data_IF_300097418717
#
_entry.id   IF_300097418717
#
_cell.length_a   1.000
_cell.length_b   1.000
_cell.length_c   1.000
_cell.angle_alpha   90.00
_cell.angle_beta   90.00
_cell.angle_gamma   90.00
#
_symmetry.space_group_name_H-M   'P 1'
#
loop_
_entity.id
_entity.type
_entity.pdbx_description
1 polymer ?
#
# COMPACT_ATOMS: atom_id res chain seq x y z
N UNK A 1 -22.36 1.82 -15.55
CA UNK A 1 -22.26 1.42 -14.19
C UNK A 1 -21.62 1.90 -13.20
N UNK A 2 -21.50 3.32 -12.43
CA UNK A 2 -20.85 3.93 -11.93
C UNK A 2 -20.73 2.75 -10.08
N UNK A 3 -20.36 1.74 -10.23
CA UNK A 3 -20.33 1.29 -8.76
C UNK A 3 -19.26 2.17 -8.27
N UNK A 4 -19.69 2.31 -6.92
CA UNK A 4 -18.74 2.99 -6.01
C UNK A 4 -17.64 2.76 -5.64
N UNK A 5 -16.87 3.25 -6.13
CA UNK A 5 -14.99 2.76 -5.84
C UNK A 5 -14.97 3.13 -4.37
N UNK A 6 -15.17 2.20 -3.61
CA UNK A 6 -13.80 2.63 -2.02
C UNK A 6 -12.94 3.34 -1.74
N UNK A 7 -12.94 4.85 -1.57
CA UNK A 7 -11.32 5.41 -1.40
C UNK A 7 -11.18 5.55 -0.21
N UNK A 8 -9.88 5.19 -0.08
CA UNK A 8 -8.98 5.42 1.08
C UNK A 8 -8.15 6.88 1.58
N UNK A 9 -8.25 7.81 2.08
CA UNK A 9 -7.06 8.64 2.11
C UNK A 9 -6.45 8.23 3.42
N UNK A 10 -4.83 8.23 2.99
CA UNK A 10 -3.60 8.20 4.22
C UNK A 10 -2.97 9.26 4.43
N UNK A 11 -2.85 9.52 5.68
CA UNK A 11 -2.10 10.13 6.18
C UNK A 11 -0.23 9.86 5.97
N UNK A 12 0.86 9.99 5.68
CA UNK A 12 1.67 9.44 6.11
C UNK A 12 2.32 8.40 6.71
N UNK A 13 1.63 8.49 8.11
CA UNK A 13 1.79 7.58 8.89
C UNK A 13 1.22 6.49 8.83
N UNK A 14 -0.30 6.00 8.21
CA UNK A 14 -1.17 5.29 7.79
C UNK A 14 -0.33 4.59 6.34
N UNK A 15 0.40 5.27 5.85
CA UNK A 15 0.84 4.69 4.40
C UNK A 15 2.03 3.93 5.04
N UNK A 16 3.08 4.29 5.93
CA UNK A 16 3.98 3.69 6.43
C UNK A 16 3.90 2.32 7.29
N UNK A 17 2.49 2.39 8.07
CA UNK A 17 2.37 1.41 8.67
C UNK A 17 1.74 0.49 7.67
N UNK A 18 0.90 0.65 6.66
CA UNK A 18 0.09 -0.02 5.87
C UNK A 18 1.61 -0.84 4.80
N UNK A 19 2.43 -0.01 4.39
CA UNK A 19 3.55 -0.85 3.61
C UNK A 19 4.31 -1.41 4.65
N UNK A 20 3.95 -1.64 5.72
CA UNK A 20 4.90 -2.39 6.84
C UNK A 20 4.23 -3.34 7.25
N UNK A 21 2.96 -3.37 7.28
CA UNK A 21 1.79 -4.77 7.64
C UNK A 21 1.60 -5.66 6.49
N UNK A 22 1.91 -4.80 5.51
CA UNK A 22 1.28 -5.71 4.11
C UNK A 22 2.80 -6.49 3.24
N UNK A 23 3.88 -5.65 3.88
CA UNK A 23 4.98 -6.71 3.44
C UNK A 23 5.25 -7.93 4.74
N UNK A 24 5.13 -7.31 6.09
CA UNK A 24 4.69 -8.73 6.97
C UNK A 24 4.04 -9.84 6.45
N UNK A 25 2.88 -9.69 5.99
CA UNK A 25 1.68 -10.43 5.58
C UNK A 25 2.18 -10.94 4.67
N UNK A 26 2.65 -10.80 3.94
CA UNK A 26 3.80 -11.61 2.51
C UNK A 26 5.04 -12.18 3.20
N UNK A 27 5.61 -12.18 4.20
CA UNK A 27 6.77 -12.20 4.35
C UNK A 27 6.64 -13.91 5.61
N UNK A 28 5.11 -13.70 5.86
CA UNK A 28 4.89 -14.68 6.54
C UNK A 28 3.94 -15.39 6.39
N UNK A 29 3.75 -15.21 4.96
CA UNK A 29 2.57 -16.15 4.09
C UNK A 29 2.66 -17.63 4.07
N UNK A 30 1.97 -18.28 5.06
CA UNK A 30 1.68 -19.91 5.36
C UNK A 30 0.80 -20.12 4.14
N UNK A 31 0.53 -19.57 2.85
CA UNK A 31 0.35 -20.66 2.19
C UNK A 31 -1.56 -20.43 2.45
N UNK A 32 -2.72 -20.09 1.35
CA UNK A 32 -3.57 -19.29 1.05
C UNK A 32 -4.39 -19.56 -0.01
N UNK A 33 -5.33 -18.65 -0.07
CA UNK A 33 -5.64 -18.15 -1.68
C UNK A 33 -4.89 -17.11 -2.25
N UNK A 34 -4.30 -17.54 -3.55
CA UNK A 34 -3.44 -17.36 -4.47
C UNK A 34 -3.91 -16.02 -4.73
N UNK A 35 -5.74 -16.03 -4.53
CA UNK A 35 -5.66 -14.16 -5.25
C UNK A 35 -5.57 -13.49 -3.78
N UNK A 36 -5.19 -13.52 -2.90
CA UNK A 36 -4.83 -12.78 -1.43
C UNK A 36 -3.46 -12.48 -1.82
N UNK A 37 -2.67 -13.50 -2.13
CA UNK A 37 -1.61 -12.95 -2.06
C UNK A 37 -0.69 -11.84 -3.36
N UNK A 38 -1.89 -12.37 -4.47
CA UNK A 38 -1.45 -11.67 -5.51
C UNK A 38 -2.00 -10.18 -5.40
N UNK A 39 -3.21 -9.77 -4.23
CA UNK A 39 -3.58 -8.68 -4.12
C UNK A 39 -2.69 -7.57 -2.76
N UNK A 40 -2.06 -8.47 -2.26
CA UNK A 40 -1.05 -8.23 -1.27
C UNK A 40 0.13 -7.55 -2.15
N UNK A 41 0.78 -8.45 -3.37
CA UNK A 41 1.81 -7.74 -3.88
C UNK A 41 1.82 -7.00 -4.87
N UNK A 42 0.44 -6.57 -5.23
CA UNK A 42 -0.20 -5.39 -5.94
C UNK A 42 0.28 -4.08 -4.82
N UNK A 43 -0.59 -4.39 -4.00
CA UNK A 43 -1.04 -3.75 -3.16
C UNK A 43 0.49 -3.18 -2.01
N UNK A 44 1.00 -3.81 -1.96
CA UNK A 44 2.68 -3.32 -1.87
C UNK A 44 3.35 -2.43 -2.71
N UNK A 45 3.51 -2.63 -3.95
CA UNK A 45 3.72 -1.72 -5.17
C UNK A 45 2.86 -0.67 -4.98
N UNK A 46 1.85 -0.17 -4.83
CA UNK A 46 0.88 1.17 -4.93
C UNK A 46 1.26 1.65 -3.53
N UNK A 47 1.39 1.22 -2.20
CA UNK A 47 1.98 1.76 -1.28
C UNK A 47 3.17 2.52 -1.03
N UNK A 48 3.94 1.13 -1.85
CA UNK A 48 5.66 2.21 -2.01
C UNK A 48 5.13 3.36 -2.86
N UNK A 49 4.99 3.29 -3.94
CA UNK A 49 4.89 4.50 -5.12
C UNK A 49 4.09 5.65 -4.41
N UNK A 50 3.31 5.71 -3.37
CA UNK A 50 2.46 6.62 -2.53
C UNK A 50 3.46 7.11 -1.47
N UNK A 51 4.28 6.33 -0.83
CA UNK A 51 5.31 6.73 -0.15
C UNK A 51 6.26 7.36 -0.48
N UNK A 52 7.19 6.94 -1.85
CA UNK A 52 8.29 7.60 -2.83
C UNK A 52 7.71 9.26 -2.71
N UNK A 53 6.54 9.20 -3.81
CA UNK A 53 5.99 10.38 -3.87
C UNK A 53 5.53 11.10 -2.91
N UNK A 54 4.76 10.67 -1.73
CA UNK A 54 5.28 11.61 -0.15
C UNK A 54 6.22 12.27 -0.48
N UNK A 55 7.84 11.41 -0.03
CA UNK A 55 8.75 11.77 0.52
C UNK A 55 9.78 12.63 -0.48
N UNK A 56 9.12 12.12 -1.89
CA UNK A 56 9.64 13.63 -2.34
C UNK A 56 9.19 14.80 -2.76
N UNK A 57 7.51 14.87 -2.28
CA UNK A 57 6.88 15.79 -2.37
C UNK A 57 7.61 17.06 -0.92
N UNK A 58 7.87 16.24 -0.13
CA UNK A 58 8.52 17.07 1.30
C UNK A 58 10.02 17.64 0.76
N UNK A 59 10.27 16.60 -0.42
CA UNK A 59 12.20 17.37 -0.55
C UNK A 59 11.76 18.64 -1.79
N UNK A 60 11.02 18.70 -2.51
CA UNK A 60 10.41 20.03 -3.11
C UNK A 60 9.43 20.94 -2.42
N UNK A 61 9.18 21.19 -1.32
CA UNK A 61 9.01 21.79 -0.66
C UNK A 61 8.93 23.06 0.45
N UNK A 62 10.93 23.77 -0.56
CA UNK A 62 11.58 24.34 0.25
C UNK A 62 11.89 25.64 -1.18
#
# INVERSE_FOLDING_TARGET
MDNPVAHFSYDITALRLEYKTTCDALMYWRGGDPAEQEFLMEKKQEVFRALAEASLSDQFRY
#
